data_IF_276977675374
#
_entry.id   IF_276977675374
#
_cell.length_a   1.000
_cell.length_b   1.000
_cell.length_c   1.000
_cell.angle_alpha   90.00
_cell.angle_beta   90.00
_cell.angle_gamma   90.00
#
_symmetry.space_group_name_H-M   'P 1'
#
loop_
_entity.id
_entity.type
_entity.pdbx_description
1 polymer ?
#
# COMPACT_ATOMS: atom_id res chain seq x y z
N UNK A 1 0.67 -8.11 -24.31
CA UNK A 1 0.25 -7.25 -23.25
C UNK A 1 -0.27 -6.07 -24.23
N UNK A 2 -1.47 -6.49 -24.00
CA UNK A 2 -2.57 -4.89 -24.30
C UNK A 2 -2.59 -4.14 -23.18
N UNK A 3 -1.45 -2.58 -23.09
CA UNK A 3 -1.39 -1.61 -22.75
C UNK A 3 -1.68 -0.64 -23.47
N UNK A 4 -2.55 0.07 -22.76
CA UNK A 4 -2.61 1.50 -23.34
C UNK A 4 -1.66 2.45 -23.22
N UNK A 5 -0.98 2.92 -23.99
CA UNK A 5 0.07 4.15 -24.12
C UNK A 5 -0.29 5.24 -24.94
N UNK A 6 -0.76 5.84 -23.86
CA UNK A 6 -1.38 7.32 -24.15
C UNK A 6 -0.11 8.05 -24.69
N UNK A 7 -0.19 8.62 -25.93
CA UNK A 7 0.88 9.55 -26.08
C UNK A 7 1.71 10.79 -25.18
N UNK A 8 0.25 11.01 -23.97
CA UNK A 8 0.93 12.24 -22.76
C UNK A 8 1.51 11.30 -21.82
N UNK A 9 1.43 10.14 -21.66
CA UNK A 9 1.99 9.13 -21.29
C UNK A 9 3.69 8.32 -20.96
N UNK A 10 4.87 8.59 -20.60
CA UNK A 10 5.84 8.48 -20.65
C UNK A 10 6.50 7.51 -19.67
N UNK A 11 6.62 5.95 -19.83
CA UNK A 11 7.44 5.51 -19.00
C UNK A 11 9.01 5.93 -18.70
N UNK A 12 9.33 6.43 -17.34
CA UNK A 12 11.09 7.12 -17.96
C UNK A 12 11.94 6.03 -17.59
N UNK A 13 12.14 4.99 -17.47
CA UNK A 13 13.05 3.53 -17.53
C UNK A 13 13.68 3.68 -16.32
N UNK A 14 12.90 4.28 -15.17
CA UNK A 14 13.83 4.39 -13.62
C UNK A 14 12.91 3.89 -12.82
N UNK A 15 13.61 3.53 -12.31
CA UNK A 15 12.83 2.94 -10.82
C UNK A 15 13.11 3.55 -9.60
N UNK A 16 12.14 4.34 -8.47
CA UNK A 16 12.44 5.02 -7.52
C UNK A 16 12.41 3.78 -6.19
N UNK A 17 13.36 4.76 -5.04
CA UNK A 17 13.62 3.51 -4.10
C UNK A 17 13.08 4.01 -2.92
N UNK A 18 12.34 3.65 -1.79
CA UNK A 18 11.77 4.09 -0.65
C UNK A 18 12.23 4.91 0.39
N UNK A 19 13.38 4.56 0.18
CA UNK A 19 14.36 5.54 1.28
C UNK A 19 15.12 6.61 0.43
N UNK A 20 14.99 7.09 -0.93
CA UNK A 20 15.69 7.78 -1.86
C UNK A 20 14.88 8.43 -2.32
N UNK A 21 13.87 9.28 -2.38
CA UNK A 21 13.27 9.88 -3.48
C UNK A 21 12.35 11.43 -2.76
N UNK A 22 12.14 12.25 -4.02
CA UNK A 22 11.71 13.52 -3.63
C UNK A 22 10.50 13.64 -2.67
N UNK A 23 10.20 12.81 -1.82
CA UNK A 23 8.91 12.85 -0.86
C UNK A 23 9.33 11.65 0.46
N UNK A 24 10.50 11.86 0.83
CA UNK A 24 10.90 11.22 1.89
C UNK A 24 10.72 11.83 3.51
N UNK A 25 10.10 11.73 4.38
CA UNK A 25 9.62 12.45 5.36
C UNK A 25 8.42 12.78 4.66
N UNK A 26 7.57 13.03 3.81
CA UNK A 26 6.16 13.52 3.65
C UNK A 26 5.17 12.21 4.38
N UNK A 27 3.79 13.24 4.71
CA UNK A 27 2.76 12.34 4.98
C UNK A 27 2.01 11.31 4.08
N UNK A 28 2.21 11.73 2.17
CA UNK A 28 1.65 10.98 1.25
C UNK A 28 3.37 9.93 0.94
N UNK A 29 3.92 9.55 1.08
CA UNK A 29 4.93 8.81 0.81
C UNK A 29 4.47 7.75 2.56
N UNK A 30 4.49 8.00 3.51
CA UNK A 30 4.02 7.54 4.56
C UNK A 30 2.61 6.86 4.17
N UNK A 31 1.67 7.27 3.40
CA UNK A 31 0.44 7.20 3.55
C UNK A 31 0.51 6.03 2.09
N UNK A 32 1.26 5.81 1.32
CA UNK A 32 1.52 4.68 0.34
C UNK A 32 2.09 3.64 0.60
N UNK A 33 3.47 3.62 2.03
CA UNK A 33 3.87 2.61 2.45
C UNK A 33 2.72 2.26 3.84
N UNK A 34 1.98 2.82 4.17
CA UNK A 34 0.66 2.00 5.23
C UNK A 34 -0.03 1.54 4.28
N UNK A 35 -0.33 1.59 3.04
CA UNK A 35 -0.87 1.21 2.11
C UNK A 35 -0.61 -0.44 1.53
N UNK A 36 0.48 -0.35 1.27
CA UNK A 36 1.53 -1.52 1.57
C UNK A 36 1.25 -2.47 2.10
N UNK A 37 1.52 -1.54 3.73
CA UNK A 37 1.26 -2.36 4.79
C UNK A 37 -0.43 -3.25 4.88
N UNK A 38 -0.91 -2.45 4.18
CA UNK A 38 -2.59 -2.77 4.96
C UNK A 38 -2.68 -3.68 4.01
N UNK A 39 -2.56 -3.91 2.63
CA UNK A 39 -2.56 -5.02 1.85
C UNK A 39 -1.29 -6.18 1.64
N UNK A 40 -0.44 -6.01 3.05
CA UNK A 40 0.55 -6.84 3.23
C UNK A 40 1.43 -7.03 1.95
N UNK A 41 1.77 -6.16 1.08
CA UNK A 41 2.84 -6.10 0.15
C UNK A 41 4.45 -6.36 0.59
N UNK A 42 4.19 -8.01 0.38
CA UNK A 42 5.99 -8.18 0.65
C UNK A 42 6.81 -8.09 -0.63
N UNK A 43 6.74 -8.08 -1.65
CA UNK A 43 7.58 -7.60 -2.47
C UNK A 43 7.72 -6.05 -3.26
N UNK A 44 7.31 -5.33 -2.22
CA UNK A 44 7.48 -3.84 -2.46
C UNK A 44 8.56 -2.93 -2.62
N UNK A 45 9.76 -3.83 -3.23
CA UNK A 45 10.90 -3.49 -3.76
C UNK A 45 11.24 -2.48 -4.73
N UNK A 46 12.46 -1.91 -5.10
CA UNK A 46 12.73 -0.79 -6.04
C UNK A 46 12.21 -1.32 -7.04
N UNK A 47 12.88 -2.27 -7.69
CA UNK A 47 12.29 -2.61 -8.82
C UNK A 47 10.74 -3.15 -9.35
N UNK A 48 9.84 -3.20 -8.91
CA UNK A 48 8.65 -3.17 -8.68
C UNK A 48 8.12 -1.38 -8.83
N UNK A 49 9.05 -0.60 -8.14
CA UNK A 49 8.47 0.82 -8.40
C UNK A 49 8.58 1.56 -9.72
N UNK A 50 8.09 2.97 -10.36
CA UNK A 50 8.22 3.26 -11.33
C UNK A 50 8.18 4.56 -11.11
N UNK A 51 8.34 5.55 -12.17
CA UNK A 51 7.75 6.45 -12.38
C UNK A 51 7.54 6.75 -14.17
N UNK A 52 6.73 7.40 -14.32
CA UNK A 52 5.74 7.50 -15.13
C UNK A 52 5.84 9.24 -15.74
N UNK A 53 5.79 9.85 -16.60
CA UNK A 53 6.31 11.33 -17.01
C UNK A 53 5.15 11.13 -17.71
N UNK A 54 3.91 12.23 -17.16
CA UNK A 54 2.90 12.85 -17.48
C UNK A 54 3.17 14.09 -17.82
N UNK A 55 2.56 14.54 -19.65
CA UNK A 55 3.08 15.52 -20.12
C UNK A 55 1.39 16.14 -20.61
N UNK A 56 1.75 17.66 -20.07
CA UNK A 56 0.36 18.47 -20.51
C UNK A 56 0.63 18.85 -21.86
N UNK A 57 -0.56 19.32 -22.29
CA UNK A 57 -0.76 20.15 -23.68
C UNK A 57 0.23 21.45 -23.53
N UNK A 58 0.34 21.98 -22.70
CA UNK A 58 1.13 23.41 -22.49
C UNK A 58 2.81 23.10 -22.44
N UNK A 59 3.32 21.48 -22.25
CA UNK A 59 4.39 20.88 -22.77
C UNK A 59 5.26 20.69 -20.95
N UNK A 60 4.32 21.07 -20.08
CA UNK A 60 4.87 20.80 -18.98
C UNK A 60 4.83 18.96 -18.43
N UNK A 61 5.66 18.74 -17.87
CA UNK A 61 5.55 17.66 -17.38
C UNK A 61 5.78 17.33 -16.33
N UNK A 62 4.71 16.19 -15.36
CA UNK A 62 4.82 15.81 -14.08
C UNK A 62 5.07 14.32 -13.78
N UNK A 63 6.20 14.25 -12.87
CA UNK A 63 6.83 12.62 -12.76
C UNK A 63 5.73 12.18 -11.62
N UNK A 64 5.14 11.32 -11.93
CA UNK A 64 4.45 10.33 -11.09
C UNK A 64 4.91 9.15 -10.91
N UNK A 65 5.18 8.97 -9.19
CA UNK A 65 5.97 8.12 -8.50
C UNK A 65 4.74 6.91 -7.97
N UNK A 66 4.74 5.57 -8.58
CA UNK A 66 3.92 4.27 -8.29
C UNK A 66 4.97 3.16 -7.84
N UNK A 67 4.30 2.27 -6.61
CA UNK A 67 4.11 0.58 -7.03
C UNK A 67 3.72 0.55 -8.38
N UNK A 68 4.38 -0.38 -8.77
CA UNK A 68 3.72 -0.92 -10.36
C UNK A 68 3.69 -1.96 -9.87
N UNK A 69 3.98 -2.77 -9.08
CA UNK A 69 3.52 -4.19 -8.94
C UNK A 69 3.00 -4.44 -7.51
N UNK A 70 1.93 -4.84 -7.49
CA UNK A 70 0.88 -5.38 -6.11
C UNK A 70 0.74 -6.70 -5.99
N UNK A 71 1.46 -7.75 -7.05
CA UNK A 71 0.84 -9.12 -7.20
C UNK A 71 1.45 -10.06 -5.73
N UNK A 72 2.56 -9.33 -5.20
CA UNK A 72 2.86 -9.62 -3.54
C UNK A 72 1.70 -9.20 -2.49
N UNK A 73 1.06 -9.40 -2.75
CA UNK A 73 -0.48 -9.05 -1.75
C UNK A 73 -1.28 -9.86 -0.91
N UNK A 74 -2.28 -9.68 -0.02
CA UNK A 74 -3.35 -10.26 0.45
C UNK A 74 -2.99 -11.52 0.75
N UNK A 75 -1.64 -11.68 1.90
CA UNK A 75 -1.06 -12.79 2.80
C UNK A 75 -0.81 -12.50 3.69
N UNK A 76 0.88 -13.40 3.88
CA UNK A 76 1.77 -12.63 5.06
C UNK A 76 2.99 -11.98 3.94
N UNK A 77 3.27 -11.01 4.68
CA UNK A 77 4.21 -11.12 5.00
C UNK A 77 5.65 -11.34 5.23
N UNK A 78 7.12 -11.64 5.17
CA UNK A 78 7.89 -12.86 5.51
C UNK A 78 9.28 -12.64 4.74
N UNK A 79 10.09 -13.51 5.49
CA UNK A 79 11.64 -13.57 4.29
C UNK A 79 10.65 -14.27 3.02
N UNK A 80 11.93 -14.96 1.86
CA UNK A 80 11.57 -15.34 1.15
C UNK A 80 11.16 -16.91 0.85
N UNK A 81 10.73 -17.51 1.78
CA UNK A 81 9.98 -19.25 2.28
C UNK A 81 8.56 -18.60 2.92
N UNK A 82 8.79 -17.91 3.76
CA UNK A 82 7.72 -17.16 4.50
C UNK A 82 6.66 -16.44 4.54
N UNK A 83 6.59 -15.64 3.04
CA UNK A 83 5.00 -14.93 2.14
C UNK A 83 4.40 -15.76 1.72
N UNK A 84 3.30 -14.96 1.49
CA UNK A 84 2.63 -15.94 1.01
C UNK A 84 1.23 -14.59 -0.03
N UNK A 85 0.86 -15.11 -1.06
CA UNK A 85 -0.13 -14.31 -1.74
C UNK A 85 -1.82 -14.87 -1.81
N UNK A 86 -2.67 -13.76 -2.09
CA UNK A 86 -4.11 -14.26 -1.76
C UNK A 86 -3.90 -15.70 -0.98
N UNK A 87 -4.14 -14.98 0.18
CA UNK A 87 -4.48 -16.35 1.44
C UNK A 87 -4.69 -15.41 2.18
N UNK A 88 -6.37 -15.63 2.27
CA UNK A 88 -7.09 -15.07 3.35
C UNK A 88 -6.96 -15.70 4.93
N UNK A 89 -6.40 -16.80 5.03
CA UNK A 89 -6.00 -16.95 6.22
C UNK A 89 -4.77 -16.70 7.18
N UNK A 90 -3.72 -16.69 6.38
CA UNK A 90 -2.60 -16.10 6.49
C UNK A 90 -2.53 -14.30 6.63
N UNK A 91 -3.23 -14.07 5.99
CA UNK A 91 -3.79 -12.44 5.64
C UNK A 91 -4.53 -12.10 7.15
N UNK A 92 -5.83 -12.67 7.52
CA UNK A 92 -6.09 -12.56 8.60
C UNK A 92 -5.74 -13.31 9.90
N UNK A 93 -4.56 -14.16 9.90
CA UNK A 93 -3.44 -14.27 11.21
C UNK A 93 -2.95 -13.82 11.69
N UNK A 94 -2.34 -12.40 10.60
CA UNK A 94 -0.71 -11.62 10.85
C UNK A 94 -1.71 -10.52 11.96
N UNK A 95 -0.36 -10.13 12.29
CA UNK A 95 -0.83 -9.20 13.25
C UNK A 95 -0.76 -7.46 12.14
N UNK A 96 -1.02 -6.55 12.24
CA UNK A 96 -1.33 -5.41 11.61
C UNK A 96 -0.52 -4.31 12.46
N UNK A 97 -0.25 -3.99 13.16
CA UNK A 97 0.00 -2.80 14.02
C UNK A 97 0.92 -3.97 15.32
N UNK A 98 2.55 -3.45 15.54
CA UNK A 98 3.31 -3.89 16.42
C UNK A 98 2.80 -2.61 18.00
N UNK A 99 2.39 -1.36 17.47
CA UNK A 99 1.84 -0.62 18.83
C UNK A 99 1.93 1.19 18.58
N UNK A 100 1.74 1.64 19.53
CA UNK A 100 2.15 3.38 19.64
C UNK A 100 3.02 3.36 20.88
N UNK A 101 4.19 4.22 20.42
CA UNK A 101 5.53 5.13 21.33
C UNK A 101 5.49 5.96 21.04
N UNK A 102 4.59 6.74 22.04
CA UNK A 102 5.12 8.33 21.81
C UNK A 102 4.40 8.75 20.75
N UNK A 103 4.70 9.97 19.85
CA UNK A 103 4.14 10.16 18.93
C UNK A 103 4.70 9.34 17.40
N UNK A 104 4.77 8.17 17.80
CA UNK A 104 4.92 7.08 16.51
C UNK A 104 4.40 5.93 16.69
N UNK A 105 4.08 4.84 15.80
CA UNK A 105 3.34 4.59 15.62
C UNK A 105 3.85 3.05 14.46
N UNK A 106 4.20 1.91 15.08
CA UNK A 106 4.72 0.57 14.82
C UNK A 106 3.83 -0.22 13.77
N UNK A 107 4.12 -0.24 12.56
CA UNK A 107 3.63 -1.61 11.44
C UNK A 107 4.26 -2.70 12.01
N UNK A 108 3.29 -3.93 11.70
CA UNK A 108 3.91 -5.34 11.94
C UNK A 108 4.23 -5.76 10.19
N UNK A 109 5.32 -5.40 9.92
CA UNK A 109 5.55 -5.52 8.53
C UNK A 109 7.02 -6.32 8.60
N UNK A 110 7.28 -7.33 7.51
CA UNK A 110 8.50 -7.86 7.34
C UNK A 110 8.43 -7.67 5.76
N UNK A 111 8.97 -7.09 4.77
CA UNK A 111 9.19 -7.28 3.62
C UNK A 111 10.30 -6.23 2.79
N UNK A 112 10.17 -6.09 1.82
CA UNK A 112 10.96 -4.91 0.87
C UNK A 112 10.99 -3.78 1.35
N UNK A 113 10.38 -3.00 1.67
CA UNK A 113 9.86 -1.87 1.51
C UNK A 113 10.71 -0.79 2.25
N UNK A 114 12.17 -1.12 2.26
CA UNK A 114 13.18 -0.46 3.30
C UNK A 114 12.88 0.27 4.54
N UNK A 115 13.12 1.18 4.32
CA UNK A 115 13.15 1.60 5.94
C UNK A 115 11.28 2.47 5.94
N UNK A 116 10.59 3.11 4.86
CA UNK A 116 9.29 3.89 5.43
C UNK A 116 8.68 3.54 6.19
N UNK A 117 8.62 2.21 6.68
CA UNK A 117 7.98 1.82 7.52
C UNK A 117 8.21 1.96 9.16
N UNK A 118 9.77 2.22 9.59
CA UNK A 118 10.36 1.90 10.42
C UNK A 118 9.63 2.63 11.73
N UNK A 119 9.43 3.84 11.57
CA UNK A 119 8.49 4.86 12.58
C UNK A 119 7.61 5.83 11.98
N UNK A 120 6.35 5.62 11.63
CA UNK A 120 5.45 6.15 11.01
C UNK A 120 4.96 7.83 12.13
N UNK A 121 5.21 9.06 11.87
CA UNK A 121 5.14 9.96 12.69
C UNK A 121 3.18 9.85 13.02
N UNK A 122 3.01 9.98 13.78
CA UNK A 122 1.17 9.87 14.58
C UNK A 122 0.08 10.78 13.67
N UNK A 123 1.05 11.99 13.34
CA UNK A 123 0.28 12.88 12.43
C UNK A 123 0.04 12.67 10.71
N UNK A 124 1.29 11.92 10.08
CA UNK A 124 0.91 11.25 9.16
C UNK A 124 -0.10 10.16 9.24
N UNK A 125 -0.18 9.12 10.39
CA UNK A 125 -1.01 8.25 10.51
C UNK A 125 -2.91 9.07 10.01
N UNK A 126 -2.87 10.00 10.99
CA UNK A 126 -4.29 10.67 11.36
C UNK A 126 -4.52 11.36 9.34
N UNK A 127 -3.38 11.41 9.07
CA UNK A 127 -4.00 12.26 7.69
C UNK A 127 -4.19 11.07 6.93
N UNK A 128 -3.31 9.62 6.82
CA UNK A 128 -4.02 8.49 5.95
C UNK A 128 -5.13 8.48 6.44
N UNK A 129 -5.39 8.10 7.84
CA UNK A 129 -6.96 7.73 8.04
C UNK A 129 -7.95 8.39 8.02
N UNK A 130 -7.92 9.76 7.76
CA UNK A 130 -8.63 10.74 7.17
C UNK A 130 -9.19 10.48 5.58
N UNK A 131 -8.16 9.72 4.52
CA UNK A 131 -8.11 8.78 3.33
C UNK A 131 -9.15 7.89 3.79
N UNK A 132 -8.13 6.94 4.08
CA UNK A 132 -8.57 5.28 3.76
C UNK A 132 -10.04 5.12 5.00
N UNK A 133 -10.28 5.72 5.84
CA UNK A 133 -11.46 5.74 7.03
C UNK A 133 -12.82 6.03 5.97
N UNK A 134 -12.48 6.21 4.69
CA UNK A 134 -13.70 7.06 4.09
C UNK A 134 -14.44 5.72 3.18
N UNK A 135 -13.64 4.50 3.11
CA UNK A 135 -13.95 3.48 2.28
C UNK A 135 -15.14 3.21 3.02
N UNK A 136 -16.22 2.70 2.30
CA UNK A 136 -17.23 2.12 2.79
C UNK A 136 -17.41 0.44 2.56
N UNK A 137 -17.98 -0.86 3.43
CA UNK A 137 -17.75 -1.60 3.48
C UNK A 137 -18.29 -2.05 1.26
N UNK A 138 -19.39 -1.47 1.39
CA UNK A 138 -19.12 -2.07 -0.26
C UNK A 138 -18.26 -1.90 -1.09
N UNK A 139 -17.63 -0.66 -1.31
CA UNK A 139 -16.98 -0.29 -2.20
C UNK A 139 -15.21 -1.14 -1.08
N UNK A 140 -14.54 -1.57 -0.27
CA UNK A 140 -13.92 -2.40 -0.54
C UNK A 140 -14.63 -4.09 -0.69
N UNK A 141 -15.18 -4.27 -0.59
CA UNK A 141 -15.99 -5.66 -1.17
C UNK A 141 -16.38 -5.60 -2.38
N UNK A 142 -16.75 -4.45 -3.40
CA UNK A 142 -16.94 -4.27 -5.08
C UNK A 142 -15.04 -4.51 -5.41
N UNK A 143 -14.09 -3.96 -5.00
CA UNK A 143 -13.31 -4.10 -5.04
C UNK A 143 -12.81 -5.56 -5.50
N UNK A 144 -13.01 -6.68 -4.43
CA UNK A 144 -12.71 -8.09 -4.59
C UNK A 144 -13.72 -8.23 -5.52
N UNK A 145 -15.00 -8.30 -5.61
CA UNK A 145 -15.61 -8.68 -6.74
C UNK A 145 -14.86 -8.56 -8.12
N UNK A 146 -14.50 -7.55 -7.97
CA UNK A 146 -14.30 -7.37 -9.32
C UNK A 146 -12.90 -7.50 -9.58
N UNK A 147 -11.92 -7.90 -9.06
CA UNK A 147 -10.83 -9.12 -9.03
C UNK A 147 -11.43 -10.65 -9.00
N UNK A 148 -12.42 -10.89 -9.29
CA UNK A 148 -13.06 -12.19 -9.53
C UNK A 148 -13.02 -12.91 -8.08
N UNK A 149 -12.89 -12.67 -7.03
CA UNK A 149 -12.65 -13.14 -5.80
C UNK A 149 -14.15 -13.91 -5.27
N UNK A 150 -14.20 -15.45 -4.40
CA UNK A 150 -15.35 -15.86 -4.26
C UNK A 150 -16.39 -15.07 -3.31
N UNK A 151 -17.13 -15.83 -2.99
CA UNK A 151 -18.25 -14.99 -2.14
C UNK A 151 -16.95 -15.17 -0.32
N UNK A 152 -16.76 -15.88 -0.38
CA UNK A 152 -16.15 -16.43 0.92
C UNK A 152 -14.69 -15.19 1.20
N UNK A 153 -13.83 -15.15 -0.19
CA UNK A 153 -12.84 -14.58 0.05
C UNK A 153 -13.34 -13.21 0.25
N UNK A 154 -14.11 -12.50 -0.73
CA UNK A 154 -14.42 -11.39 -0.49
C UNK A 154 -15.29 -11.04 0.61
N UNK A 155 -15.95 -11.45 1.45
CA UNK A 155 -16.54 -11.43 2.52
C UNK A 155 -15.19 -11.61 3.84
N UNK A 156 -14.22 -12.48 3.55
CA UNK A 156 -13.14 -12.82 4.68
C UNK A 156 -12.40 -11.43 4.25
N UNK A 157 -11.45 -10.89 3.59
CA UNK A 157 -10.76 -10.01 3.15
C UNK A 157 -11.34 -8.40 3.21
N UNK A 158 -12.56 -8.41 2.95
CA UNK A 158 -13.29 -6.82 3.19
C UNK A 158 -13.33 -6.90 4.63
N UNK A 159 -13.53 -8.09 5.60
CA UNK A 159 -13.57 -8.04 6.93
C UNK A 159 -12.53 -7.61 7.49
N UNK A 160 -11.41 -8.16 6.96
CA UNK A 160 -9.81 -8.20 7.56
C UNK A 160 -9.17 -7.20 7.33
N UNK A 161 -9.66 -6.24 5.96
CA UNK A 161 -9.26 -4.79 5.49
C UNK A 161 -9.77 -3.69 6.50
N UNK A 162 -11.22 -4.02 6.66
CA UNK A 162 -12.17 -2.88 7.84
C UNK A 162 -11.44 -3.33 9.03
N UNK A 163 -11.23 -3.85 9.38
CA UNK A 163 -10.54 -4.18 10.40
C UNK A 163 -9.51 -3.46 10.44
N UNK A 164 -8.49 -3.98 9.88
CA UNK A 164 -7.02 -3.00 10.02
C UNK A 164 -7.29 -1.75 9.85
N UNK A 165 -7.94 -0.78 9.38
CA UNK A 165 -8.62 0.63 9.51
C UNK A 165 -9.24 0.68 10.54
N UNK A 166 -9.78 0.27 11.33
CA UNK A 166 -10.19 0.29 12.52
C UNK A 166 -9.57 0.54 13.77
N UNK A 167 -8.37 -0.70 13.63
CA UNK A 167 -6.71 -0.58 14.01
C UNK A 167 -6.06 0.69 13.80
N UNK A 168 -5.97 1.24 12.75
CA UNK A 168 -5.42 2.27 12.36
C UNK A 168 -5.90 3.58 13.16
N UNK A 169 -7.67 3.76 12.59
CA UNK A 169 -8.38 4.81 13.54
C UNK A 169 -8.22 4.71 15.41
N UNK A 170 -7.94 3.80 15.92
CA UNK A 170 -7.58 3.90 17.20
C UNK A 170 -6.24 4.34 17.73
N UNK A 171 -5.35 3.71 16.37
CA UNK A 171 -4.32 4.17 16.96
C UNK A 171 -3.73 5.79 16.91
N UNK A 172 -4.56 5.86 15.93
CA UNK A 172 -4.58 7.57 15.38
C UNK A 172 -4.90 8.77 16.38
N UNK A 173 -5.67 8.20 17.42
CA UNK A 173 -6.17 8.69 18.79
C UNK A 173 -5.17 9.72 19.25
#
# INVERSE_FOLDING_TARGET
MFEKRPEDIARRAINWTWDSNPFVGTKELSGLAMLNCLLSNWDAKSTNNNVLGMYAPDGSVKDWYLVADWGGTLGKTGGFTSHSKWDLADYSKQAFLDGVSGNKVRFHYSGKMGSSLKDIPKDHLQWFVGIIGQLTDSQIRDAFKAAGATQAETDGFSNQIRKRINEMKAAAR
#
